data_IF_500971185465
#
_entry.id   IF_500971185465
#
_cell.length_a   1.000
_cell.length_b   1.000
_cell.length_c   1.000
_cell.angle_alpha   90.00
_cell.angle_beta   90.00
_cell.angle_gamma   90.00
#
_symmetry.space_group_name_H-M   'P 1'
#
loop_
_entity.id
_entity.type
_entity.pdbx_description
1 polymer ?
#
# COMPACT_ATOMS: atom_id res chain seq x y z
N UNK A 1 -15.23 -15.27 -2.61
CA UNK A 1 -15.12 -13.88 -3.41
C UNK A 1 -15.22 -12.52 -1.93
N UNK A 2 -15.05 -12.53 -0.74
CA UNK A 2 -14.94 -11.49 -0.08
C UNK A 2 -13.43 -11.35 0.32
N UNK A 3 -12.40 -12.15 -0.10
CA UNK A 3 -10.94 -12.47 0.53
C UNK A 3 -10.28 -11.40 0.55
N UNK A 4 -10.14 -10.72 -1.02
CA UNK A 4 -9.29 -10.00 -1.50
C UNK A 4 -9.59 -7.94 -0.99
N UNK A 5 -10.93 -8.17 0.13
CA UNK A 5 -11.13 -6.45 -0.25
C UNK A 5 -11.27 -6.09 1.57
N UNK A 6 -9.88 -6.97 2.22
CA UNK A 6 -9.88 -6.86 3.67
C UNK A 6 -8.57 -7.13 3.77
N UNK A 7 -7.36 -6.18 4.33
CA UNK A 7 -6.47 -6.20 4.71
C UNK A 7 -6.19 -7.16 5.98
N UNK A 8 -5.16 -7.76 6.56
CA UNK A 8 -4.81 -8.22 7.79
C UNK A 8 -4.74 -7.28 9.25
N UNK A 9 -4.92 -6.15 8.42
CA UNK A 9 -4.89 -4.43 9.19
C UNK A 9 -6.14 -4.39 9.60
N UNK A 10 -7.42 -5.19 8.69
CA UNK A 10 -9.07 -4.36 8.56
C UNK A 10 -9.39 -3.59 7.58
N UNK A 11 -8.45 -2.91 7.22
CA UNK A 11 -8.19 -2.16 5.99
C UNK A 11 -9.17 -2.55 5.30
N UNK A 12 -10.03 -1.53 4.17
CA UNK A 12 -10.73 -2.02 2.72
C UNK A 12 -10.01 -1.79 1.53
N UNK A 13 -9.89 -2.34 0.79
CA UNK A 13 -9.10 -2.26 -1.00
C UNK A 13 -10.86 -2.37 -1.61
N UNK A 14 -10.70 -1.47 -2.16
CA UNK A 14 -11.62 -1.29 -3.68
C UNK A 14 -11.34 -1.52 -4.05
N UNK A 15 -11.03 -2.40 -5.45
CA UNK A 15 -10.43 -2.20 -6.84
C UNK A 15 -11.37 -2.60 -7.92
N UNK A 16 -11.10 -1.74 -9.50
CA UNK A 16 -12.38 -2.00 -10.17
C UNK A 16 -11.73 -2.95 -10.85
N UNK A 17 -10.20 -3.43 -10.94
CA UNK A 17 -9.46 -4.13 -12.18
C UNK A 17 -8.57 -5.16 -11.54
N UNK A 18 -9.01 -6.69 -11.80
CA UNK A 18 -8.58 -7.61 -10.58
C UNK A 18 -7.00 -8.03 -10.83
N UNK A 19 -6.48 -7.22 -12.31
CA UNK A 19 -5.15 -7.56 -12.75
C UNK A 19 -3.96 -6.56 -11.73
N UNK A 20 -4.43 -5.12 -11.61
CA UNK A 20 -3.44 -4.68 -10.24
C UNK A 20 -3.76 -4.71 -9.41
N UNK A 21 -4.40 -5.72 -8.82
CA UNK A 21 -4.08 -6.12 -7.14
C UNK A 21 -2.97 -7.10 -6.81
N UNK A 22 -2.63 -8.01 -7.90
CA UNK A 22 -1.83 -8.74 -8.19
C UNK A 22 -0.20 -8.41 -8.12
N UNK A 23 -0.02 -7.37 -8.84
CA UNK A 23 1.23 -6.52 -9.50
C UNK A 23 1.68 -5.23 -7.87
N UNK A 24 0.47 -4.86 -7.56
CA UNK A 24 0.46 -4.27 -6.17
C UNK A 24 0.97 -4.79 -4.68
N UNK A 25 0.81 -6.45 -4.90
CA UNK A 25 0.96 -7.26 -3.63
C UNK A 25 1.63 -6.83 -2.66
N UNK A 26 1.60 -6.48 -1.39
CA UNK A 26 2.60 -6.13 -0.40
C UNK A 26 4.16 -6.71 -0.74
N UNK A 27 4.10 -7.86 -0.84
CA UNK A 27 5.08 -8.69 -0.88
C UNK A 27 5.89 -8.74 -2.63
N UNK A 28 5.71 -7.58 -3.28
CA UNK A 28 6.19 -7.36 -4.02
C UNK A 28 6.88 -6.27 -4.00
N UNK A 29 6.99 -5.39 -2.34
CA UNK A 29 7.87 -4.58 -2.18
C UNK A 29 8.50 -4.67 -0.93
N UNK A 30 9.94 -4.25 -1.15
CA UNK A 30 10.89 -3.99 0.35
C UNK A 30 10.12 -4.00 1.41
N UNK A 31 10.59 -4.32 2.67
CA UNK A 31 9.70 -3.76 3.70
C UNK A 31 10.32 -2.33 3.90
N UNK A 32 9.22 -1.30 4.14
CA UNK A 32 9.02 -0.01 4.01
C UNK A 32 9.91 0.23 5.82
N UNK A 33 9.79 -0.47 6.81
CA UNK A 33 10.56 0.08 7.83
C UNK A 33 12.01 -0.22 7.67
N UNK A 34 12.85 -1.11 7.09
CA UNK A 34 14.07 -1.38 6.58
C UNK A 34 14.51 -0.23 5.67
N UNK A 35 13.19 0.20 5.00
CA UNK A 35 14.05 1.50 3.91
C UNK A 35 13.84 2.88 5.29
N UNK A 36 13.44 3.22 5.94
CA UNK A 36 13.15 3.97 6.69
C UNK A 36 14.17 4.14 7.55
N UNK A 37 14.50 2.77 8.40
CA UNK A 37 15.34 2.83 9.05
C UNK A 37 17.07 3.15 8.26
N UNK A 38 17.50 2.53 7.33
CA UNK A 38 18.62 2.91 6.56
C UNK A 38 18.63 4.25 6.52
N UNK A 39 17.61 5.31 6.46
CA UNK A 39 17.97 6.35 5.84
C UNK A 39 17.88 7.22 7.19
N UNK A 40 16.73 6.76 7.82
CA UNK A 40 17.39 7.51 9.63
C UNK A 40 18.51 7.34 10.14
N UNK A 41 19.20 6.01 10.60
CA UNK A 41 20.61 5.62 10.20
C UNK A 41 21.60 6.28 9.92
N UNK A 42 21.59 6.88 8.45
CA UNK A 42 22.14 7.65 7.51
C UNK A 42 22.25 8.99 8.63
N UNK A 43 21.18 9.85 8.99
CA UNK A 43 20.89 10.65 9.25
C UNK A 43 20.41 12.27 8.17
N UNK A 44 19.71 11.11 7.04
CA UNK A 44 18.83 11.59 6.32
C UNK A 44 17.64 12.10 5.96
N UNK A 45 17.22 11.54 7.24
CA UNK A 45 15.72 11.59 7.59
C UNK A 45 15.39 11.30 8.67
N UNK A 46 14.17 12.81 9.38
CA UNK A 46 13.67 12.48 10.71
C UNK A 46 12.31 11.91 10.46
N UNK A 47 12.02 10.62 11.21
CA UNK A 47 10.72 10.22 10.88
C UNK A 47 9.65 10.92 11.89
N UNK A 48 7.81 11.71 11.04
CA UNK A 48 7.39 12.32 12.04
C UNK A 48 6.42 11.94 12.64
N UNK A 49 5.65 10.50 11.45
CA UNK A 49 4.43 10.48 11.68
C UNK A 49 4.33 8.70 10.77
N UNK A 50 4.08 7.96 11.91
CA UNK A 50 3.48 6.52 10.58
C UNK A 50 2.21 6.50 10.65
N UNK A 51 1.38 6.05 9.25
CA UNK A 51 0.12 6.45 8.79
C UNK A 51 -0.32 4.95 8.96
N UNK A 52 -1.71 4.63 9.13
CA UNK A 52 -2.07 2.98 9.23
C UNK A 52 -3.48 3.73 7.56
N UNK A 53 -3.65 3.01 6.49
CA UNK A 53 -4.46 3.14 5.48
C UNK A 53 -5.70 2.51 6.14
N UNK A 54 -6.74 2.90 6.07
CA UNK A 54 -8.03 2.58 6.19
C UNK A 54 -8.97 1.92 5.38
N UNK A 55 -8.67 3.06 4.10
CA UNK A 55 -9.46 2.44 2.62
C UNK A 55 -8.18 2.97 1.71
N UNK A 56 -8.22 1.87 0.47
CA UNK A 56 -6.95 1.73 -0.76
C UNK A 56 -8.18 1.67 -1.84
N UNK A 57 -8.68 2.80 -2.55
CA UNK A 57 -9.33 2.94 -3.81
C UNK A 57 -8.15 3.05 -4.60
N UNK A 58 -8.20 1.88 -5.92
CA UNK A 58 -7.71 1.53 -7.04
C UNK A 58 -8.33 1.58 -8.44
N UNK A 59 -8.71 2.58 -8.90
CA UNK A 59 -9.09 3.08 -10.14
C UNK A 59 -8.14 2.64 -11.32
N UNK A 60 -8.43 1.52 -12.38
CA UNK A 60 -7.64 1.62 -13.45
C UNK A 60 -7.76 2.93 -14.13
N UNK A 61 -6.63 3.76 -14.78
CA UNK A 61 -6.80 4.95 -15.29
C UNK A 61 -7.91 5.58 -16.75
N UNK A 62 -8.97 4.59 -16.65
CA UNK A 62 -10.06 4.95 -17.57
C UNK A 62 -10.82 5.71 -17.31
N UNK A 63 -9.98 7.03 -17.81
CA UNK A 63 -11.28 8.52 -18.20
C UNK A 63 -11.91 8.00 -18.65
N UNK A 64 -13.78 7.87 -18.13
CA UNK A 64 -14.94 7.70 -19.04
C UNK A 64 -14.74 9.22 -19.10
N UNK A 65 -14.60 9.08 -20.91
CA UNK A 65 -15.00 10.41 -21.61
C UNK A 65 -16.28 9.77 -22.32
#
# INVERSE_FOLDING_TARGET
>A
PRQLCRTGMGSRVICRDRQLIYEEAPQAYKSIDSVVDCLADAGLITPVACLRPVLTLKTSGEKSA
#
